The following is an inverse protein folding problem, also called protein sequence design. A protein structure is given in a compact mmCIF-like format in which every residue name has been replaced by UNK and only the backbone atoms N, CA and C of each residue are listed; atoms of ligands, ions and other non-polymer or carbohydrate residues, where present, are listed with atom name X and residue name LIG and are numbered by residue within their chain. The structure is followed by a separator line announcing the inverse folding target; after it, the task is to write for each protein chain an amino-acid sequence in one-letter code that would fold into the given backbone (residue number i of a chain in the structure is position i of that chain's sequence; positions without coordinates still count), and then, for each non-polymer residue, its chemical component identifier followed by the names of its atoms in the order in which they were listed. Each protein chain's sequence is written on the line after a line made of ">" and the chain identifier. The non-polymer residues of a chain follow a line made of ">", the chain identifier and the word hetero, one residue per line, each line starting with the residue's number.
data_IF_432607539587
#
_entry.id   IF_432607539587
#
_cell.length_a   1.000
_cell.length_b   1.000
_cell.length_c   1.000
_cell.angle_alpha   90.00
_cell.angle_beta   90.00
_cell.angle_gamma   90.00
#
_symmetry.space_group_name_H-M   'P 1'
#
loop_
_entity.id
_entity.type
_entity.pdbx_description
1 polymer ?
#
# COMPACT_ATOMS: atom_id res chain seq x y z
N UNK A 1 -6.54 21.98 -8.38
CA UNK A 1 -6.66 21.16 -9.54
C UNK A 1 -5.34 19.89 -9.61
N UNK A 2 -4.24 19.77 -10.17
CA UNK A 2 -3.37 19.09 -10.19
C UNK A 2 -3.61 18.07 -8.50
N UNK A 3 -3.39 18.57 -7.35
CA UNK A 3 -3.54 17.58 -6.11
C UNK A 3 -4.64 16.72 -6.53
N UNK A 4 -5.75 17.54 -6.42
CA UNK A 4 -7.58 16.94 -6.47
C UNK A 4 -7.33 15.55 -7.40
N UNK A 5 -7.08 15.59 -8.43
CA UNK A 5 -7.10 14.39 -9.53
C UNK A 5 -6.06 13.80 -9.29
N UNK A 6 -4.89 14.04 -8.68
CA UNK A 6 -3.64 13.10 -7.95
C UNK A 6 -4.51 11.99 -7.16
N UNK A 7 -5.31 12.78 -5.68
CA UNK A 7 -5.51 12.13 -4.93
C UNK A 7 -6.87 11.24 -5.15
N UNK A 8 -7.69 11.85 -6.31
CA UNK A 8 -8.63 11.01 -6.98
C UNK A 8 -8.16 9.79 -7.36
N UNK A 9 -6.92 9.43 -8.60
CA UNK A 9 -6.40 8.91 -9.30
C UNK A 9 -6.32 7.69 -7.56
N UNK A 10 -5.31 7.85 -7.46
CA UNK A 10 -5.05 7.10 -6.10
C UNK A 10 -5.86 6.42 -5.19
N UNK A 11 -7.03 7.34 -5.04
CA UNK A 11 -8.25 6.84 -4.35
C UNK A 11 -8.90 5.39 -5.20
N UNK A 12 -9.24 6.06 -6.70
CA UNK A 12 -9.77 4.81 -7.06
C UNK A 12 -8.68 3.40 -7.16
N UNK A 13 -7.34 3.70 -7.30
CA UNK A 13 -6.28 2.75 -7.69
C UNK A 13 -6.36 2.02 -6.39
N UNK A 14 -6.34 2.52 -5.31
CA UNK A 14 -6.50 1.58 -3.93
C UNK A 14 -7.91 1.29 -3.81
N UNK A 15 -9.06 1.78 -4.20
CA UNK A 15 -10.47 1.06 -4.66
C UNK A 15 -9.95 -0.56 -5.52
N UNK A 16 -9.40 -0.72 -6.39
CA UNK A 16 -9.68 -1.06 -7.45
C UNK A 16 -8.74 -2.17 -6.80
N UNK A 17 -7.63 -2.06 -6.38
CA UNK A 17 -6.65 -3.21 -6.04
C UNK A 17 -6.99 -3.60 -4.13
N UNK A 18 -7.87 -3.22 -3.60
CA UNK A 18 -8.61 -3.86 -2.48
C UNK A 18 -9.50 -4.58 -2.87
N UNK A 19 -10.72 -4.23 -4.06
CA UNK A 19 -11.35 -4.82 -4.77
C UNK A 19 -11.01 -6.81 -4.95
N UNK A 20 -9.42 -6.76 -5.04
CA UNK A 20 -9.09 -7.68 -5.84
C UNK A 20 -8.47 -8.53 -4.36
N UNK A 21 -9.31 -9.74 -3.95
CA UNK A 21 -9.31 -10.62 -3.17
C UNK A 21 -7.78 -11.15 -2.50
N UNK A 22 -7.03 -10.82 -1.69
CA UNK A 22 -6.08 -11.11 -1.05
C UNK A 22 -5.74 -12.30 -0.55
N UNK A 23 -4.12 -13.30 -0.05
CA UNK A 23 -4.77 -14.21 0.73
C UNK A 23 -4.43 -14.36 2.03
N UNK A 24 -4.31 -13.10 2.62
CA UNK A 24 -4.57 -12.30 3.61
C UNK A 24 -3.18 -12.76 4.20
N UNK A 25 -2.36 -13.05 3.98
CA UNK A 25 -1.14 -13.58 5.04
C UNK A 25 -0.81 -12.49 5.73
N UNK A 26 -0.37 -11.46 5.24
CA UNK A 26 0.42 -10.25 5.91
C UNK A 26 -1.11 -9.53 7.15
N UNK A 27 -2.09 -9.75 6.87
CA UNK A 27 -2.42 -9.59 8.45
C UNK A 27 -2.63 -10.45 9.36
N UNK A 28 -2.51 -11.90 8.79
CA UNK A 28 -2.44 -13.27 9.63
C UNK A 28 -1.09 -12.76 10.46
N UNK A 29 0.36 -12.46 9.94
CA UNK A 29 1.15 -12.47 10.60
C UNK A 29 1.50 -10.88 11.46
N UNK A 30 0.69 -9.96 11.23
CA UNK A 30 0.48 -9.27 12.33
C UNK A 30 0.04 -9.18 13.14
N UNK A 31 -1.34 -10.49 12.77
CA UNK A 31 -2.02 -11.03 14.29
C UNK A 31 -0.62 -11.95 14.93
N UNK A 32 0.05 -12.84 14.56
CA UNK A 32 0.16 -13.76 15.11
C UNK A 32 1.75 -12.98 15.89
N UNK A 33 2.27 -11.80 15.13
CA UNK A 33 3.30 -11.45 16.07
C UNK A 33 2.46 -10.34 17.58
N UNK A 34 1.65 -9.92 17.02
CA UNK A 34 0.84 -9.24 18.06
C UNK A 34 0.35 -9.92 19.27
N UNK A 35 0.21 -11.27 19.08
CA UNK A 35 0.01 -12.36 20.00
C UNK A 35 1.15 -12.57 21.17
N UNK A 36 2.06 -11.93 21.05
CA UNK A 36 3.09 -12.19 21.68
C UNK A 36 3.82 -10.90 22.06
N UNK A 37 3.48 -9.96 21.22
CA UNK A 37 3.93 -8.70 21.39
C UNK A 37 2.94 -7.80 22.31
N UNK A 38 2.07 -7.88 22.43
CA UNK A 38 0.50 -7.09 22.83
C UNK A 38 0.94 -5.24 22.63
N UNK A 39 1.06 -5.07 21.24
CA UNK A 39 1.03 -3.70 20.93
C UNK A 39 -0.10 -3.03 20.85
N UNK A 40 -0.38 -2.12 21.38
CA UNK A 40 -1.84 -1.11 21.51
C UNK A 40 -1.96 -1.10 20.10
N UNK A 41 -3.64 -1.27 19.88
CA UNK A 41 -4.51 -1.23 18.52
C UNK A 41 -4.12 0.13 18.10
N UNK A 42 -3.56 1.26 18.49
CA UNK A 42 -3.63 2.46 18.01
C UNK A 42 -2.22 2.33 17.36
N UNK A 43 -1.44 1.93 17.94
CA UNK A 43 0.23 1.76 17.37
C UNK A 43 -0.33 0.61 16.08
N UNK A 44 -1.02 -0.64 16.59
CA UNK A 44 -0.63 -1.88 15.37
C UNK A 44 -1.94 -1.12 14.18
N UNK A 45 -2.86 -0.93 14.56
CA UNK A 45 -3.89 -0.19 13.31
C UNK A 45 -3.05 0.95 12.46
N UNK A 46 -2.08 1.61 12.22
CA UNK A 46 -0.28 2.23 11.69
C UNK A 46 -0.18 1.49 11.09
N UNK A 47 0.59 0.19 11.75
CA UNK A 47 1.76 -0.23 11.34
C UNK A 47 0.83 -1.01 10.08
N UNK A 48 0.08 -1.76 10.24
CA UNK A 48 -0.87 -2.63 9.22
C UNK A 48 -1.36 -1.96 8.09
N UNK A 49 -1.73 -0.79 8.17
CA UNK A 49 -2.24 0.31 7.32
C UNK A 49 -0.61 0.55 6.60
N UNK A 50 0.48 0.78 6.95
CA UNK A 50 1.44 0.86 6.08
C UNK A 50 1.80 0.34 5.47
N UNK A 51 2.04 -1.35 5.89
CA UNK A 51 2.40 -2.53 5.42
C UNK A 51 1.22 -2.78 4.29
N UNK A 52 -0.09 -2.73 4.24
CA UNK A 52 -0.90 -2.61 3.45
C UNK A 52 -0.68 -2.02 2.22
N UNK A 53 -0.67 -0.72 2.43
CA UNK A 53 -0.18 0.38 1.50
C UNK A 53 1.01 -0.06 0.70
N UNK A 54 2.33 -0.25 1.75
CA UNK A 54 3.42 -0.76 0.66
C UNK A 54 3.61 -1.93 -0.59
N UNK A 55 2.57 -3.11 0.70
CA UNK A 55 2.29 -4.02 -0.52
C UNK A 55 1.71 -3.80 -1.46
N UNK A 56 0.44 -2.75 -1.80
CA UNK A 56 -0.51 -2.56 -2.75
C UNK A 56 0.26 -1.98 -3.85
N UNK A 57 1.21 -0.74 -3.16
CA UNK A 57 2.30 0.23 -4.02
C UNK A 57 3.41 -0.57 -4.93
N UNK A 58 3.84 -2.21 -4.04
CA UNK A 58 4.74 -2.60 -4.99
C UNK A 58 4.09 -3.86 -5.87
N UNK A 59 2.89 -4.37 -5.65
CA UNK A 59 2.43 -5.01 -6.67
C UNK A 59 2.08 -4.05 -7.98
N UNK A 60 1.58 -2.34 -7.95
CA UNK A 60 1.26 -2.18 -8.85
C UNK A 60 2.61 -1.95 -9.99
N UNK A 61 3.81 -1.83 -8.86
CA UNK A 61 5.30 -1.58 -9.41
C UNK A 61 5.35 -2.52 -10.32
N UNK A 62 5.24 -4.18 -9.80
CA UNK A 62 5.75 -5.65 -10.04
C UNK A 62 4.89 -6.00 -11.26
N UNK A 63 3.72 -5.42 -11.47
CA UNK A 63 2.82 -5.57 -12.79
C UNK A 63 3.50 -4.67 -13.63
N UNK A 64 3.86 -3.52 -13.73
CA UNK A 64 4.32 -2.87 -14.80
C UNK A 64 5.38 -3.36 -14.93
N UNK A 65 6.27 -3.42 -13.98
CA UNK A 65 7.88 -4.55 -14.38
C UNK A 65 7.75 -5.55 -15.25
N UNK A 66 7.18 -6.44 -14.91
CA UNK A 66 6.64 -7.45 -15.20
C UNK A 66 6.10 -7.71 -16.76
N UNK A 67 5.43 -6.86 -16.89
CA UNK A 67 4.15 -6.63 -18.15
C UNK A 67 3.44 -7.33 -18.25
N UNK A 68 2.82 -7.71 -16.66
CA UNK A 68 1.70 -8.21 -16.36
C UNK A 68 0.32 -7.95 -16.98
N UNK A 69 -0.46 -7.97 -17.75
CA UNK A 69 -1.63 -7.89 -18.16
C UNK A 69 -2.90 -8.19 -16.71
N UNK A 70 -2.73 -8.99 -15.74
CA UNK A 70 -3.65 -9.51 -15.18
C UNK A 70 -2.94 -9.65 -13.87
N UNK A 71 -3.95 -8.82 -12.75
CA UNK A 71 -3.70 -9.58 -11.44
C UNK A 71 -4.91 -9.92 -10.59
N UNK A 72 -5.01 -11.24 -10.62
CA UNK A 72 -5.69 -12.36 -10.20
C UNK A 72 -7.29 -12.35 -10.67
N UNK A 73 -6.77 -12.96 -11.90
CA UNK A 73 -7.77 -12.68 -12.82
C UNK A 73 -8.29 -11.48 -13.24
N UNK A 74 -8.26 -10.16 -12.53
CA UNK A 74 -8.98 -8.95 -13.78
C UNK A 74 -7.59 -7.71 -14.25
N UNK A 75 -7.91 -7.38 -15.33
CA UNK A 75 -6.93 -6.42 -15.49
C UNK A 75 -6.14 -5.96 -14.52
N UNK A 76 -4.59 -5.75 -14.94
CA UNK A 76 -3.27 -4.58 -14.50
C UNK A 76 -3.90 -3.41 -14.17
N UNK A 77 -3.74 -2.93 -12.48
CA UNK A 77 -3.85 -1.26 -12.43
C UNK A 77 -3.29 -0.47 -13.77
N UNK A 78 -2.30 -0.46 -14.12
CA UNK A 78 -1.83 0.24 -15.63
C UNK A 78 -2.43 -0.20 -16.76
N UNK A 79 -3.06 -1.39 -16.89
CA UNK A 79 -3.61 -1.13 -17.91
C UNK A 79 -5.30 -0.78 -18.34
N UNK A 80 -5.64 -0.64 -17.13
CA UNK A 80 -7.11 0.56 -16.82
C UNK A 80 -6.73 1.74 -16.99
N UNK A 81 -5.47 2.43 -16.12
CA UNK A 81 -5.16 3.55 -15.90
C UNK A 81 -4.48 4.76 -16.43
N UNK A 82 -3.24 3.22 -17.19
CA UNK A 82 -2.06 3.65 -17.29
C UNK A 82 -0.75 3.41 -16.89
N UNK A 83 0.40 3.64 -17.19
CA UNK A 83 1.69 3.52 -16.72
C UNK A 83 2.01 4.46 -16.33
N UNK A 84 1.47 5.81 -16.35
CA UNK A 84 2.62 7.10 -15.92
C UNK A 84 2.07 7.64 -14.93
N UNK A 85 -0.47 7.30 -14.41
CA UNK A 85 -0.35 7.53 -13.54
C UNK A 85 -0.48 6.09 -12.29
N UNK A 86 0.04 4.92 -12.98
CA UNK A 86 -0.60 3.72 -11.86
C UNK A 86 1.39 3.90 -11.41
N UNK A 87 2.06 4.28 -11.90
CA UNK A 87 3.76 4.42 -11.22
C UNK A 87 4.02 5.81 -10.14
N UNK A 88 2.94 7.13 -10.45
CA UNK A 88 2.82 8.04 -9.77
C UNK A 88 2.34 8.00 -8.33
N UNK A 89 0.92 7.41 -8.60
CA UNK A 89 0.06 6.62 -7.35
C UNK A 89 0.72 5.53 -6.40
N UNK A 90 1.87 4.72 -6.91
CA UNK A 90 2.75 3.51 -6.22
C UNK A 90 3.82 4.38 -5.40
N UNK A 91 3.75 5.59 -6.28
CA UNK A 91 5.45 6.22 -5.37
C UNK A 91 4.62 7.36 -4.11
N UNK A 92 3.33 7.76 -4.45
CA UNK A 92 3.01 9.08 -3.26
C UNK A 92 2.25 8.12 -2.48
N UNK A 93 2.00 6.32 -2.61
CA UNK A 93 1.24 5.60 -1.65
C UNK A 93 2.70 5.29 -1.03
N UNK A 94 3.82 5.13 -1.17
CA UNK A 94 5.30 4.76 -0.73
C UNK A 94 5.39 6.19 0.47
N UNK A 95 5.00 7.65 -0.53
CA UNK A 95 5.24 8.68 1.06
C UNK A 95 3.89 8.57 1.84
N UNK A 96 3.08 8.27 1.57
CA UNK A 96 2.16 8.76 2.34
C UNK A 96 2.05 7.39 3.51
N UNK A 97 2.68 6.07 3.22
CA UNK A 97 3.59 5.44 4.20
C UNK A 97 4.03 5.97 4.97
N UNK A 98 5.41 6.30 4.73
CA UNK A 98 6.10 7.15 5.75
C UNK A 98 5.77 8.16 6.21
N UNK A 99 4.94 9.05 5.81
CA UNK A 99 4.01 10.47 6.65
C UNK A 99 3.21 9.46 7.23
N UNK A 100 2.51 8.57 7.25
CA UNK A 100 1.87 7.73 8.39
C UNK A 100 2.51 7.08 9.68
N UNK A 101 3.68 6.58 9.28
CA UNK A 101 4.38 5.67 10.11
C UNK A 101 5.44 6.97 11.20
N UNK A 102 5.55 8.26 10.66
CA UNK A 102 6.46 9.50 10.98
C UNK A 102 5.10 9.70 12.00
N UNK A 103 3.89 10.02 12.54
CA UNK A 103 3.02 10.18 13.28
C UNK A 103 3.37 9.69 14.08
N UNK A 104 3.72 8.49 14.54
CA UNK A 104 3.89 7.12 15.70
C UNK A 104 5.20 7.85 16.54
N UNK A 105 5.20 9.17 15.84
CA UNK A 105 6.26 9.58 17.15
C UNK A 105 7.74 8.63 17.65
N UNK A 106 7.61 7.78 16.55
CA UNK A 106 9.33 7.10 17.04
C UNK A 106 9.89 6.78 16.18
N UNK A 107 11.30 7.80 16.01
CA UNK A 107 12.04 8.15 15.12
C UNK A 107 12.81 6.80 14.46
N UNK A 108 12.59 5.34 15.39
CA UNK A 108 13.48 4.25 14.89
C UNK A 108 12.30 3.55 13.65
N UNK A 109 10.97 3.91 13.73
CA UNK A 109 10.08 3.38 12.55
C UNK A 109 10.75 4.11 11.50
N UNK A 110 10.99 5.56 11.94
CA UNK A 110 11.46 6.16 9.86
C UNK A 110 12.53 5.23 9.39
N UNK A 111 13.65 5.22 10.47
CA UNK A 111 14.98 4.06 10.29
C UNK A 111 14.59 2.94 9.51
N UNK A 112 13.50 1.92 10.14
CA UNK A 112 12.99 0.68 9.97
C UNK A 112 12.34 1.01 8.06
N UNK A 113 11.79 1.96 7.65
CA UNK A 113 11.43 2.17 6.69
C UNK A 113 12.05 2.40 5.48
N UNK A 114 13.23 3.29 5.80
CA UNK A 114 14.25 4.01 4.91
C UNK A 114 15.59 2.77 4.62
#
# INVERSE_FOLDING_TARGET
>A
MQNEVALNLTRLLKNYICSTNGKGIRSALVAAFNYWLKVPESVLSVISSVIQMLHNASLIIDDIEDGSHLRRGKPAAHCIFGVAPSINSANYAYFLALEKLSLLERPESVKIFT
#
